data_IF_236700570446
#
_entry.id   IF_236700570446
#
_cell.length_a   1.000
_cell.length_b   1.000
_cell.length_c   1.000
_cell.angle_alpha   90.00
_cell.angle_beta   90.00
_cell.angle_gamma   90.00
#
_symmetry.space_group_name_H-M   'P 1'
#
loop_
_entity.id
_entity.type
_entity.pdbx_description
1 polymer ?
#
# COMPACT_ATOMS: atom_id res chain seq x y z
N UNK A 1 -45.96 -37.87 30.92
CA UNK A 1 -44.84 -37.87 32.17
C UNK A 1 -43.91 -37.26 32.21
N UNK A 2 -43.50 -36.16 31.74
CA UNK A 2 -43.22 -35.06 32.57
C UNK A 2 -42.06 -35.28 33.34
N UNK A 3 -40.91 -34.51 32.94
CA UNK A 3 -39.78 -34.34 33.55
C UNK A 3 -39.82 -32.63 34.19
N UNK A 4 -39.52 -32.35 35.36
CA UNK A 4 -39.50 -31.43 36.04
C UNK A 4 -38.70 -32.07 37.21
N UNK A 5 -37.92 -31.36 38.31
CA UNK A 5 -37.03 -30.37 38.36
C UNK A 5 -35.65 -30.27 38.96
N UNK A 6 -34.81 -29.29 38.60
CA UNK A 6 -34.25 -28.59 40.30
C UNK A 6 -32.68 -28.00 39.62
N UNK A 7 -32.48 -26.76 39.95
CA UNK A 7 -31.41 -25.91 40.02
C UNK A 7 -31.77 -25.54 41.75
N UNK A 8 -30.98 -25.51 42.39
CA UNK A 8 -30.09 -23.68 42.29
C UNK A 8 -28.70 -23.91 42.59
N UNK A 9 -27.41 -22.89 42.97
CA UNK A 9 -27.50 -21.69 43.54
C UNK A 9 -26.38 -20.63 43.27
N UNK A 10 -26.27 -19.37 43.85
CA UNK A 10 -25.50 -18.26 43.04
C UNK A 10 -24.95 -18.07 44.67
N UNK A 11 -23.43 -17.79 44.79
CA UNK A 11 -23.26 -16.94 45.98
C UNK A 11 -22.49 -15.57 44.86
N UNK A 12 -22.77 -14.35 45.51
CA UNK A 12 -22.90 -13.36 46.56
C UNK A 12 -21.59 -12.63 46.80
N UNK A 13 -21.65 -11.24 46.28
CA UNK A 13 -20.90 -10.27 46.80
C UNK A 13 -20.90 -9.84 48.26
N UNK A 14 -19.66 -10.04 49.06
CA UNK A 14 -19.30 -9.17 50.19
C UNK A 14 -18.22 -8.19 50.72
N UNK A 15 -18.31 -7.12 51.41
CA UNK A 15 -17.14 -6.65 51.51
C UNK A 15 -16.56 -6.85 53.27
N UNK A 16 -14.98 -6.02 53.30
CA UNK A 16 -14.77 -6.14 54.85
C UNK A 16 -14.06 -4.75 54.53
N UNK A 17 -14.34 -3.68 55.77
CA UNK A 17 -13.33 -3.06 56.26
C UNK A 17 -13.48 -3.06 57.48
N UNK A 18 -11.97 -2.29 57.68
CA UNK A 18 -11.93 -1.75 59.59
C UNK A 18 -11.17 -3.15 60.02
N UNK A 19 -10.00 -2.59 61.10
CA UNK A 19 -9.48 -1.17 61.48
C UNK A 19 -8.60 -1.46 62.65
N UNK A 20 -7.31 -0.46 62.46
CA UNK A 20 -7.09 0.15 63.53
C UNK A 20 -5.83 0.13 64.56
N UNK A 21 -4.63 0.14 64.47
CA UNK A 21 -4.16 0.69 66.25
C UNK A 21 -2.37 1.07 65.75
N UNK A 22 -2.83 2.39 66.37
CA UNK A 22 -1.86 3.54 66.47
C UNK A 22 -0.63 2.29 67.71
N UNK A 23 0.69 2.93 66.83
CA UNK A 23 1.85 2.78 67.94
C UNK A 23 2.97 3.46 67.52
N UNK A 24 2.66 4.85 68.36
CA UNK A 24 4.04 5.83 68.41
C UNK A 24 5.52 5.67 69.00
N UNK A 25 6.56 5.33 67.97
CA UNK A 25 8.57 5.05 68.06
C UNK A 25 8.95 6.01 67.72
N UNK A 26 9.53 7.46 68.43
CA UNK A 26 10.37 8.22 67.97
C UNK A 26 11.39 7.28 67.94
N UNK A 27 12.57 7.79 66.26
CA UNK A 27 13.43 7.21 65.88
C UNK A 27 14.10 8.58 64.93
N UNK A 28 15.19 8.60 64.87
CA UNK A 28 16.33 9.85 64.57
C UNK A 28 15.98 9.84 62.89
N UNK A 29 15.80 10.94 62.40
CA UNK A 29 16.35 11.17 60.89
C UNK A 29 18.00 11.49 61.15
N UNK A 30 18.25 10.42 60.34
CA UNK A 30 19.39 10.28 59.19
C UNK A 30 19.32 11.20 57.72
N UNK A 31 20.08 12.20 57.43
CA UNK A 31 20.02 12.32 56.16
C UNK A 31 19.90 11.70 54.81
N UNK A 32 18.87 11.17 54.53
CA UNK A 32 18.75 9.92 53.36
C UNK A 32 19.09 11.19 51.91
N UNK A 33 20.14 10.97 51.14
CA UNK A 33 20.56 11.49 50.13
C UNK A 33 18.94 11.12 49.02
N UNK A 34 18.82 12.67 48.81
CA UNK A 34 17.62 13.01 47.93
C UNK A 34 18.08 12.50 46.77
N UNK A 35 17.65 10.55 45.98
CA UNK A 35 18.63 10.85 44.54
C UNK A 35 16.93 11.41 44.09
N UNK A 36 18.00 12.76 43.51
CA UNK A 36 17.28 13.58 42.18
C UNK A 36 16.91 12.44 41.12
N UNK A 37 15.02 12.64 41.13
CA UNK A 37 14.59 11.45 40.02
C UNK A 37 15.64 12.14 38.89
N UNK A 38 15.75 11.39 38.06
CA UNK A 38 16.40 11.98 36.88
C UNK A 38 14.79 12.34 36.08
N UNK A 39 14.45 13.75 35.07
CA UNK A 39 13.24 13.23 34.29
C UNK A 39 12.90 12.32 33.26
N UNK A 40 11.81 11.63 33.64
CA UNK A 40 11.72 10.32 32.68
C UNK A 40 11.86 11.27 31.02
N UNK A 41 12.86 10.32 30.91
CA UNK A 41 13.19 10.98 29.51
C UNK A 41 11.97 10.99 28.23
N UNK A 42 11.50 11.84 28.34
CA UNK A 42 10.18 12.25 27.23
C UNK A 42 10.51 11.21 25.86
N UNK A 43 9.63 10.68 25.94
CA UNK A 43 9.09 9.61 24.51
C UNK A 43 9.51 10.53 23.20
N UNK A 44 10.62 9.90 22.78
CA UNK A 44 11.35 10.44 21.47
C UNK A 44 10.05 10.90 20.82
N UNK A 45 10.39 11.90 20.32
CA UNK A 45 9.37 13.08 19.29
C UNK A 45 9.36 12.32 17.95
N UNK A 46 8.10 11.47 17.50
CA UNK A 46 8.46 10.72 16.30
C UNK A 46 9.09 11.85 15.10
N UNK A 47 10.51 11.10 14.70
CA UNK A 47 10.83 11.91 13.84
C UNK A 47 9.74 12.37 12.80
N UNK A 48 9.83 13.83 11.89
CA UNK A 48 8.99 13.84 11.15
C UNK A 48 9.63 12.82 9.39
N UNK A 49 8.39 12.57 8.96
CA UNK A 49 8.69 11.92 7.62
C UNK A 49 9.52 13.20 6.72
N UNK A 50 10.47 12.80 5.82
CA UNK A 50 10.65 13.69 5.38
C UNK A 50 10.52 13.45 3.74
N UNK A 51 9.39 14.22 3.18
CA UNK A 51 8.74 14.90 1.66
C UNK A 51 9.15 15.97 0.57
N UNK A 52 9.34 15.93 -0.66
CA UNK A 52 9.15 14.10 -0.86
C UNK A 52 10.52 12.74 -0.33
N UNK A 53 10.17 12.02 -0.56
CA UNK A 53 10.88 11.26 0.23
C UNK A 53 12.07 10.51 -1.11
N UNK A 54 11.27 10.22 -1.99
CA UNK A 54 12.40 9.91 -3.11
C UNK A 54 12.03 11.06 -4.64
N UNK A 55 12.64 12.21 -4.86
CA UNK A 55 12.43 12.29 -5.99
C UNK A 55 12.57 11.77 -7.76
N UNK A 56 11.49 11.77 -8.58
CA UNK A 56 11.46 11.56 -10.18
C UNK A 56 11.34 9.54 -9.74
N UNK A 57 10.36 9.65 -8.66
CA UNK A 57 10.03 8.12 -8.53
C UNK A 57 8.59 7.91 -8.66
N UNK A 58 7.86 7.65 -9.94
CA UNK A 58 6.35 7.35 -9.63
C UNK A 58 5.85 6.21 -9.23
N UNK A 59 4.84 5.37 -9.07
CA UNK A 59 4.45 4.17 -8.46
C UNK A 59 5.26 3.83 -7.65
N UNK A 60 5.26 4.10 -6.35
CA UNK A 60 6.12 3.80 -5.38
C UNK A 60 5.95 2.14 -4.51
N UNK A 61 6.56 1.33 -4.52
CA UNK A 61 6.25 0.66 -3.69
C UNK A 61 7.10 0.14 -2.30
N UNK A 62 6.81 0.31 -1.39
CA UNK A 62 7.59 0.28 0.03
C UNK A 62 7.23 -1.24 0.65
N UNK A 63 7.48 -2.39 1.06
CA UNK A 63 7.50 -3.27 1.72
C UNK A 63 8.44 -3.76 3.07
N UNK A 64 7.90 -3.67 4.25
CA UNK A 64 8.55 -3.69 5.73
C UNK A 64 8.81 -4.98 5.47
N UNK A 65 10.21 -5.64 5.33
CA UNK A 65 10.51 -7.39 5.91
C UNK A 65 11.11 -7.38 7.13
N UNK A 66 10.66 -8.95 7.49
CA UNK A 66 10.97 -9.29 9.12
C UNK A 66 12.35 -8.89 9.15
N UNK A 67 13.25 -9.46 7.98
CA UNK A 67 14.57 -8.58 8.70
C UNK A 67 15.00 -7.37 9.00
N UNK A 68 14.24 -6.28 8.97
CA UNK A 68 14.38 -5.09 9.90
C UNK A 68 14.45 -4.18 8.83
N UNK A 69 14.70 -4.44 7.31
CA UNK A 69 14.65 -3.25 6.31
C UNK A 69 13.05 -2.85 5.96
N UNK A 70 13.08 -1.62 5.41
CA UNK A 70 12.36 -1.53 3.77
C UNK A 70 12.82 -1.36 2.73
N UNK A 71 12.26 -1.81 2.04
CA UNK A 71 12.61 -2.32 0.24
C UNK A 71 11.32 -1.67 -0.39
N UNK A 72 12.10 -0.47 -1.42
CA UNK A 72 11.70 0.44 -2.40
C UNK A 72 11.95 -0.04 -3.27
N UNK A 73 10.85 -0.13 -4.40
CA UNK A 73 11.03 -0.07 -5.81
C UNK A 73 9.73 0.78 -6.18
N UNK A 74 10.15 1.34 -8.10
CA UNK A 74 9.41 2.33 -8.22
C UNK A 74 9.66 2.46 -9.71
N UNK A 75 8.48 3.08 -10.26
CA UNK A 75 8.34 3.29 -11.81
C UNK A 75 9.73 4.45 -12.22
N UNK A 76 10.91 4.41 -12.86
CA UNK A 76 11.39 5.14 -13.19
C UNK A 76 11.85 6.08 -14.31
N UNK A 77 11.93 7.26 -14.55
CA UNK A 77 11.93 8.30 -15.66
C UNK A 77 12.80 7.18 -16.74
N UNK A 78 12.42 6.94 -18.16
CA UNK A 78 12.78 6.31 -18.74
C UNK A 78 12.33 4.88 -18.80
N UNK A 79 11.47 4.74 -17.88
CA UNK A 79 10.88 3.07 -17.77
C UNK A 79 11.46 1.93 -19.09
N UNK A 80 12.75 1.38 -18.26
CA UNK A 80 13.47 0.69 -18.70
C UNK A 80 14.31 -0.49 -18.03
N UNK A 81 13.57 -0.04 -16.66
CA UNK A 81 14.28 -1.09 -15.36
C UNK A 81 13.79 -0.99 -14.09
N UNK A 82 13.68 -2.12 -13.70
CA UNK A 82 13.45 -2.20 -12.19
C UNK A 82 14.57 -1.85 -11.25
N UNK A 83 14.63 -0.76 -10.27
CA UNK A 83 15.50 -0.07 -9.44
C UNK A 83 15.18 -1.21 -8.08
N UNK A 84 16.13 -0.84 -7.16
CA UNK A 84 15.59 -1.83 -5.64
C UNK A 84 16.48 -0.51 -5.00
N UNK A 85 16.06 -0.29 -3.54
CA UNK A 85 16.58 0.09 -2.41
C UNK A 85 16.02 -0.22 -1.15
N UNK A 86 16.92 -0.46 -0.15
CA UNK A 86 16.87 -1.09 1.10
C UNK A 86 17.21 -0.02 2.49
N UNK A 87 16.52 0.33 3.25
CA UNK A 87 17.00 1.08 4.33
C UNK A 87 16.25 0.40 5.61
N UNK A 88 17.02 0.93 7.27
CA UNK A 88 16.10 0.06 8.59
C UNK A 88 15.03 1.32 8.68
N UNK A 89 15.16 2.82 8.02
CA UNK A 89 14.29 3.88 8.10
C UNK A 89 13.42 4.19 7.38
N UNK A 90 12.22 4.59 7.03
CA UNK A 90 11.56 5.31 6.07
C UNK A 90 12.23 6.28 5.37
N UNK A 91 12.63 7.25 6.18
CA UNK A 91 13.53 8.49 5.87
C UNK A 91 14.58 7.79 5.42
N UNK A 92 15.62 6.72 5.75
CA UNK A 92 16.48 6.42 4.76
C UNK A 92 16.50 5.98 3.83
N UNK A 93 15.82 5.68 3.16
CA UNK A 93 15.41 5.57 1.70
C UNK A 93 15.76 6.90 0.77
N UNK A 94 15.35 7.63 1.39
CA UNK A 94 15.79 8.94 0.64
C UNK A 94 17.10 9.09 0.07
N UNK A 95 18.19 8.57 1.06
CA UNK A 95 19.92 8.29 0.66
C UNK A 95 19.89 7.36 0.37
N UNK A 96 19.27 5.90 0.22
CA UNK A 96 19.69 4.60 -0.14
C UNK A 96 20.20 4.37 -1.29
N UNK A 97 21.43 3.97 -1.49
CA UNK A 97 21.67 3.52 -2.93
C UNK A 97 20.97 2.82 -3.77
N UNK A 98 20.47 2.66 -4.61
CA UNK A 98 19.99 2.35 -5.52
C UNK A 98 20.86 1.10 -6.80
N UNK A 99 19.87 -0.02 -6.47
CA UNK A 99 21.06 -0.86 -7.42
C UNK A 99 19.52 -1.36 -8.75
N UNK A 100 20.06 -1.45 -9.79
CA UNK A 100 18.95 -1.71 -11.07
C UNK A 100 19.42 -3.63 -11.04
N UNK A 101 18.09 -4.18 -10.95
CA UNK A 101 17.98 -5.22 -10.25
C UNK A 101 17.50 -6.06 -11.88
N UNK A 102 16.83 -5.06 -12.88
CA UNK A 102 16.47 -6.07 -14.22
C UNK A 102 16.17 -5.19 -15.04
N UNK A 103 16.41 -5.14 -16.25
CA UNK A 103 16.64 -3.99 -17.62
C UNK A 103 15.44 -4.92 -18.39
N UNK A 104 14.65 -3.92 -19.33
CA UNK A 104 13.76 -3.83 -20.03
C UNK A 104 14.55 -4.65 -21.38
N UNK A 105 14.30 -5.79 -22.06
CA UNK A 105 14.64 -6.68 -23.16
C UNK A 105 15.03 -5.65 -24.45
N UNK A 106 15.87 -5.17 -25.68
CA UNK A 106 16.16 -5.29 -26.48
C UNK A 106 15.02 -5.33 -27.88
N UNK A 107 14.26 -6.11 -27.60
CA UNK A 107 13.23 -6.78 -28.65
C UNK A 107 12.14 -7.38 -28.31
N UNK A 108 10.84 -7.84 -28.46
CA UNK A 108 10.03 -8.71 -28.20
C UNK A 108 9.36 -8.32 -26.77
N UNK A 109 8.69 -9.02 -26.51
CA UNK A 109 8.09 -8.86 -24.78
C UNK A 109 9.12 -8.50 -23.80
N UNK A 110 8.73 -7.32 -22.89
CA UNK A 110 9.38 -6.83 -21.62
C UNK A 110 10.57 -5.90 -22.76
N UNK A 111 10.42 -4.80 -23.42
CA UNK A 111 11.26 -4.50 -24.06
C UNK A 111 10.72 -3.02 -23.71
N UNK A 112 9.31 -2.44 -23.45
CA UNK A 112 9.08 -1.08 -23.27
C UNK A 112 8.31 -0.71 -22.46
N UNK A 113 8.18 0.34 -21.49
CA UNK A 113 7.24 0.54 -20.17
C UNK A 113 7.57 0.34 -20.01
N UNK A 114 8.73 -0.17 -19.27
CA UNK A 114 8.44 -1.10 -17.91
C UNK A 114 8.28 -0.30 -16.51
N UNK A 115 6.91 -0.28 -16.00
CA UNK A 115 6.08 0.70 -15.11
C UNK A 115 5.25 -0.51 -13.90
N UNK A 116 5.09 0.45 -12.91
CA UNK A 116 4.83 -0.08 -11.39
C UNK A 116 5.60 -1.24 -10.77
N UNK A 117 6.40 -1.87 -10.79
CA UNK A 117 6.70 -2.64 -10.16
C UNK A 117 6.97 -2.99 -8.42
N UNK A 118 5.91 -3.89 -8.23
CA UNK A 118 5.40 -4.34 -6.77
C UNK A 118 6.87 -5.68 -6.32
N UNK A 119 7.71 -5.42 -5.24
CA UNK A 119 8.25 -6.40 -4.55
C UNK A 119 7.25 -7.10 -3.21
N UNK A 120 6.81 -8.45 -3.55
CA UNK A 120 6.08 -9.45 -2.40
C UNK A 120 7.29 -10.89 -1.97
N UNK A 121 6.77 -10.97 -0.99
CA UNK A 121 7.76 -11.99 -0.61
C UNK A 121 6.57 -13.28 -0.41
N UNK A 122 6.62 -14.41 -0.67
CA UNK A 122 5.54 -15.38 -1.02
C UNK A 122 6.68 -17.00 -0.91
N UNK A 123 6.25 -17.60 -0.43
CA UNK A 123 6.09 -18.90 0.25
C UNK A 123 8.19 -19.07 0.48
N UNK A 124 8.46 -17.63 0.74
CA UNK A 124 9.86 -17.79 1.27
C UNK A 124 11.05 -17.40 -0.44
N UNK A 125 10.49 -16.93 -1.12
CA UNK A 125 11.13 -16.53 -2.38
C UNK A 125 9.88 -14.64 -2.23
N UNK A 126 11.13 -13.81 -3.02
CA UNK A 126 10.90 -12.63 -3.63
C UNK A 126 10.30 -12.88 -5.13
N UNK A 127 8.78 -11.99 -5.38
CA UNK A 127 8.51 -11.84 -6.82
C UNK A 127 8.48 -10.34 -6.66
N UNK A 128 8.63 -9.92 -8.10
CA UNK A 128 8.13 -8.49 -8.52
C UNK A 128 7.36 -8.68 -9.15
N UNK A 129 5.80 -8.19 -9.47
CA UNK A 129 5.30 -7.79 -10.23
C UNK A 129 5.45 -6.70 -11.08
N UNK A 130 5.32 -6.64 -12.34
CA UNK A 130 5.10 -5.07 -13.12
C UNK A 130 4.39 -5.02 -14.50
N UNK A 131 4.68 -4.35 -14.79
CA UNK A 131 4.04 -3.76 -16.06
C UNK A 131 4.79 -3.89 -17.29
N UNK A 132 4.56 -4.79 -18.47
CA UNK A 132 5.70 -3.97 -19.73
C UNK A 132 4.74 -4.22 -21.18
N UNK A 133 5.31 -3.89 -22.26
CA UNK A 133 5.21 -4.24 -23.54
C UNK A 133 6.15 -4.21 -24.41
N UNK A 134 6.04 -5.52 -25.27
CA UNK A 134 6.90 -5.51 -26.28
C UNK A 134 7.47 -4.18 -27.18
N UNK A 135 9.46 -4.76 -27.22
CA UNK A 135 9.35 -3.29 -27.52
C UNK A 135 9.20 -2.77 -29.49
N UNK A 136 8.42 -3.46 -30.07
CA UNK A 136 7.99 -3.35 -31.16
C UNK A 136 6.65 -2.73 -30.93
N UNK A 137 5.43 -3.12 -29.91
CA UNK A 137 4.66 -2.58 -29.78
C UNK A 137 4.15 -2.09 -28.25
N UNK A 138 4.89 -0.75 -28.06
CA UNK A 138 4.82 -0.01 -26.73
C UNK A 138 3.50 0.05 -25.96
N UNK A 139 2.11 -0.21 -26.74
CA UNK A 139 1.28 0.07 -25.90
C UNK A 139 0.47 -1.27 -25.85
N UNK A 140 0.53 -2.71 -26.54
CA UNK A 140 0.51 -3.99 -25.81
C UNK A 140 0.92 -4.27 -24.12
N UNK A 141 0.43 -3.41 -23.47
CA UNK A 141 1.43 -3.37 -21.97
C UNK A 141 0.49 -4.83 -21.71
N UNK A 142 1.45 -5.35 -20.89
CA UNK A 142 0.78 -6.95 -19.99
C UNK A 142 1.69 -6.80 -18.79
N UNK A 143 1.10 -7.75 -17.42
CA UNK A 143 1.60 -8.24 -16.40
C UNK A 143 2.66 -8.81 -16.41
N UNK A 144 3.74 -9.16 -16.14
CA UNK A 144 4.55 -10.21 -16.19
C UNK A 144 5.47 -9.92 -14.54
N UNK A 145 5.64 -11.40 -13.95
CA UNK A 145 6.39 -11.35 -13.02
C UNK A 145 7.97 -12.22 -13.07
N UNK A 146 9.03 -11.39 -11.97
CA UNK A 146 10.11 -11.78 -11.80
C UNK A 146 10.11 -12.33 -10.21
N UNK A 147 10.96 -13.53 -10.55
CA UNK A 147 11.36 -14.65 -8.76
C UNK A 147 12.48 -14.89 -8.58
N UNK A 148 13.03 -14.27 -7.25
CA UNK A 148 14.27 -14.70 -7.21
C UNK A 148 14.10 -15.45 -5.76
N UNK A 149 14.93 -16.55 -5.45
CA UNK A 149 14.62 -17.57 -4.68
C UNK A 149 15.76 -17.12 -3.47
N UNK A 150 16.91 -16.23 -4.06
CA UNK A 150 17.74 -16.15 -2.94
C UNK A 150 17.07 -14.95 -1.31
N UNK A 151 17.34 -15.39 -0.23
CA UNK A 151 16.69 -14.39 1.01
C UNK A 151 17.65 -12.82 0.75
N UNK A 152 18.46 -12.60 0.33
CA UNK A 152 19.03 -10.94 -0.48
C UNK A 152 18.00 -10.45 -1.29
N UNK A 153 17.47 -9.87 -1.94
CA UNK A 153 17.00 -9.50 -3.45
C UNK A 153 18.09 -8.84 -3.73
N UNK A 154 19.14 -8.28 -3.43
CA UNK A 154 19.98 -7.57 -4.03
C UNK A 154 21.19 -8.74 -4.64
N UNK A 155 20.78 -9.97 -4.07
CA UNK A 155 22.24 -11.56 -4.45
C UNK A 155 21.02 -12.26 -5.56
N UNK A 156 21.70 -13.22 -5.67
CA UNK A 156 21.35 -14.13 -6.54
C UNK A 156 20.48 -13.55 -7.97
N UNK A 157 19.52 -14.75 -8.81
CA UNK A 157 19.15 -14.20 -9.98
C UNK A 157 17.77 -14.35 -10.04
N UNK A 158 17.24 -13.03 -10.75
CA UNK A 158 15.91 -12.63 -11.20
C UNK A 158 15.64 -13.75 -12.54
N UNK A 159 15.15 -14.53 -11.87
CA UNK A 159 13.94 -15.04 -12.99
C UNK A 159 12.66 -15.07 -13.64
N UNK A 160 12.48 -14.60 -14.95
CA UNK A 160 11.35 -14.16 -15.46
C UNK A 160 9.96 -15.83 -15.66
N UNK A 161 8.95 -15.17 -14.68
CA UNK A 161 7.93 -16.20 -15.10
C UNK A 161 6.91 -16.39 -16.27
N UNK A 162 7.22 -14.89 -16.87
CA UNK A 162 6.43 -15.31 -17.98
C UNK A 162 5.18 -14.06 -17.64
N UNK A 163 4.01 -14.09 -18.62
CA UNK A 163 3.06 -13.16 -18.29
C UNK A 163 1.83 -13.63 -17.66
N UNK A 164 1.25 -12.83 -16.94
CA UNK A 164 0.19 -13.50 -16.10
C UNK A 164 -0.95 -13.67 -17.34
N UNK A 165 -1.23 -14.88 -17.69
CA UNK A 165 -2.43 -15.01 -18.55
C UNK A 165 -4.04 -14.33 -17.85
N UNK A 166 -4.81 -13.64 -18.66
CA UNK A 166 -5.72 -13.28 -18.01
C UNK A 166 -7.21 -13.56 -18.84
N UNK A 167 -8.34 -13.74 -18.85
CA UNK A 167 -9.22 -14.26 -19.73
C UNK A 167 -8.84 -13.56 -21.39
N UNK A 168 -8.34 -12.45 -21.78
CA UNK A 168 -8.06 -11.98 -22.19
C UNK A 168 -6.81 -11.02 -23.11
N UNK A 169 -6.19 -11.23 -23.76
CA UNK A 169 -5.22 -10.08 -24.19
C UNK A 169 -5.59 -8.60 -24.53
N UNK A 170 -5.33 -8.24 -23.53
CA UNK A 170 -5.93 -6.20 -23.55
C UNK A 170 -4.87 -6.09 -22.56
N UNK A 171 -4.78 -4.56 -22.91
CA UNK A 171 -4.10 -3.68 -21.75
C UNK A 171 -4.39 -3.79 -20.60
N UNK A 172 -3.09 -4.32 -19.41
CA UNK A 172 -3.33 -4.98 -18.76
C UNK A 172 -2.09 -4.22 -17.83
N UNK A 173 -2.03 -3.79 -16.69
CA UNK A 173 -1.12 -3.14 -15.67
C UNK A 173 -1.51 -3.85 -14.00
N UNK A 174 -0.34 -2.37 -13.35
CA UNK A 174 -0.49 -2.22 -11.62
C UNK A 174 -1.30 -3.74 -11.24
N UNK A 175 -0.47 -4.57 -11.39
CA UNK A 175 -1.00 -6.18 -10.84
C UNK A 175 -0.33 -5.52 -9.26
N UNK A 176 -1.41 -5.52 -8.28
CA UNK A 176 -1.00 -6.01 -6.76
C UNK A 176 -1.66 -7.27 -6.13
N UNK A 177 -0.97 -7.97 -5.13
CA UNK A 177 -1.42 -9.43 -4.63
C UNK A 177 -1.32 -8.91 -2.99
N UNK A 178 -2.18 -9.94 -2.31
CA UNK A 178 -2.47 -10.03 -1.05
C UNK A 178 -3.01 -11.54 -0.94
N UNK A 179 -3.06 -11.76 0.40
CA UNK A 179 -3.49 -12.87 0.97
C UNK A 179 -4.51 -12.91 2.06
N UNK A 180 -5.92 -13.41 2.02
CA UNK A 180 -6.60 -13.25 2.75
C UNK A 180 -7.34 -15.12 2.96
N UNK A 181 -7.33 -15.55 4.56
CA UNK A 181 -8.14 -16.44 5.00
C UNK A 181 -7.46 -17.68 4.02
N UNK A 182 -6.04 -17.83 3.90
CA UNK A 182 -5.36 -18.53 3.31
C UNK A 182 -5.49 -18.80 1.95
N UNK A 183 -6.09 -17.39 1.22
CA UNK A 183 -6.03 -17.54 -0.40
C UNK A 183 -5.50 -16.47 -1.18
N UNK A 184 -4.62 -16.33 -1.67
CA UNK A 184 -4.09 -15.17 -2.68
C UNK A 184 -4.81 -14.88 -3.68
N UNK A 185 -5.08 -13.44 -3.61
CA UNK A 185 -5.63 -12.50 -4.73
C UNK A 185 -4.79 -12.21 -5.35
N UNK A 186 -5.19 -11.69 -6.95
CA UNK A 186 -4.01 -10.47 -7.91
C UNK A 186 -5.33 -9.99 -7.92
N UNK A 187 -4.63 -8.37 -7.83
CA UNK A 187 -5.84 -7.18 -8.46
C UNK A 187 -4.96 -6.67 -9.06
N UNK A 188 -5.83 -6.10 -10.58
CA UNK A 188 -4.95 -5.68 -11.32
C UNK A 188 -6.35 -4.49 -12.67
N UNK A 189 -5.34 -3.69 -12.94
CA UNK A 189 -6.30 -2.95 -13.84
C UNK A 189 -5.80 -3.48 -15.21
N UNK A 190 -7.44 -3.88 -16.03
CA UNK A 190 -7.17 -4.49 -17.84
C UNK A 190 -8.12 -3.58 -18.24
N UNK A 191 -8.01 -3.44 -19.47
CA UNK A 191 -9.05 -2.79 -20.46
C UNK A 191 -9.95 -4.10 -20.73
N UNK A 192 -11.30 -3.97 -20.72
CA UNK A 192 -12.34 -4.89 -21.26
C UNK A 192 -13.34 -4.63 -22.46
N UNK A 193 -12.88 -5.59 -22.97
CA UNK A 193 -13.28 -5.77 -25.02
C UNK A 193 -14.31 -5.19 -24.82
N UNK A 194 -14.97 -4.58 -25.78
CA UNK A 194 -15.95 -3.68 -25.80
C UNK A 194 -16.67 -2.80 -25.17
N UNK A 195 -15.59 -1.92 -24.06
CA UNK A 195 -15.69 -1.20 -23.17
C UNK A 195 -15.27 0.42 -23.42
N UNK A 196 -16.38 1.36 -23.60
CA UNK A 196 -15.86 2.72 -23.80
C UNK A 196 -14.98 3.16 -22.48
N UNK A 197 -13.87 2.57 -21.87
CA UNK A 197 -13.18 3.37 -21.01
C UNK A 197 -11.90 2.77 -21.40
N UNK A 198 -10.87 3.14 -20.50
CA UNK A 198 -9.36 2.50 -20.27
C UNK A 198 -9.51 1.66 -20.04
N UNK A 199 -9.73 1.49 -18.19
CA UNK A 199 -9.33 0.25 -17.79
C UNK A 199 -10.23 0.23 -16.46
N UNK A 200 -10.68 -0.92 -16.03
CA UNK A 200 -10.99 -1.47 -14.95
C UNK A 200 -10.46 -1.98 -14.12
N UNK A 201 -10.69 -2.41 -12.60
CA UNK A 201 -10.02 -3.27 -11.48
C UNK A 201 -10.99 -4.44 -12.25
N UNK A 202 -9.90 -5.27 -11.50
CA UNK A 202 -10.56 -6.88 -11.80
C UNK A 202 -9.31 -8.05 -10.41
N UNK A 203 -9.90 -8.81 -9.69
CA UNK A 203 -9.74 -9.36 -8.99
C UNK A 203 -10.14 -11.49 -10.08
N UNK A 204 -8.88 -11.76 -9.45
CA UNK A 204 -8.63 -13.37 -9.27
C UNK A 204 -8.11 -13.94 -8.39
N UNK A 205 -8.29 -15.75 -7.69
CA UNK A 205 -7.49 -15.92 -6.92
C UNK A 205 -6.47 -16.88 -7.82
N UNK A 206 -5.33 -17.05 -6.99
CA UNK A 206 -3.92 -17.17 -7.82
C UNK A 206 -3.97 -18.80 -7.20
N UNK A 207 -3.65 -19.59 -8.14
CA UNK A 207 -2.92 -21.31 -7.88
C UNK A 207 -1.53 -21.01 -7.17
N UNK A 208 -0.62 -19.84 -8.02
CA UNK A 208 0.68 -19.54 -7.26
C UNK A 208 1.17 -18.12 -7.88
N UNK A 209 2.20 -17.39 -7.29
CA UNK A 209 2.64 -16.60 -7.30
C UNK A 209 2.57 -15.57 -8.88
N UNK A 210 2.29 -16.19 -9.97
CA UNK A 210 2.01 -16.00 -11.08
C UNK A 210 1.08 -16.81 -11.79
N UNK A 211 0.56 -17.24 -11.64
CA UNK A 211 -0.98 -17.89 -12.29
C UNK A 211 -1.78 -17.78 -11.77
N UNK A 212 -2.83 -17.33 -12.02
CA UNK A 212 -4.53 -17.05 -11.61
C UNK A 212 -5.07 -18.59 -11.81
N UNK A 213 -6.35 -18.61 -10.82
CA UNK A 213 -7.05 -20.17 -10.74
C UNK A 213 -8.44 -19.69 -10.71
N UNK A 214 -8.99 -18.53 -10.34
CA UNK A 214 -10.05 -18.23 -10.18
C UNK A 214 -10.59 -17.53 -10.85
N UNK A 215 -12.57 -17.24 -11.05
CA UNK A 215 -12.63 -16.35 -12.46
C UNK A 215 -11.66 -15.13 -12.12
N UNK A 216 -11.86 -14.04 -13.44
CA UNK A 216 -11.83 -12.62 -13.16
C UNK A 216 -13.01 -12.21 -13.33
N UNK A 217 -13.16 -11.50 -12.05
CA UNK A 217 -14.02 -10.48 -11.70
C UNK A 217 -13.87 -9.31 -11.72
N UNK A 218 -14.61 -8.28 -12.13
CA UNK A 218 -14.28 -6.80 -12.29
C UNK A 218 -15.28 -6.56 -10.73
N UNK A 219 -14.38 -5.75 -10.28
CA UNK A 219 -14.66 -4.92 -9.14
C UNK A 219 -14.92 -3.47 -9.46
N UNK A 220 -14.65 -2.84 -10.20
CA UNK A 220 -14.81 -1.07 -10.50
C UNK A 220 -14.83 -1.29 -11.72
N UNK A 221 -15.53 0.14 -12.50
CA UNK A 221 -15.18 0.94 -13.59
C UNK A 221 -15.43 2.27 -13.55
N UNK A 222 -14.77 2.97 -14.07
CA UNK A 222 -14.62 4.56 -13.69
C UNK A 222 -16.34 4.86 -14.37
N UNK A 223 -16.54 5.39 -13.51
CA UNK A 223 -18.05 6.05 -13.87
C UNK A 223 -18.29 7.46 -13.17
N UNK A 224 -17.90 7.85 -12.09
CA UNK A 224 -17.77 9.09 -11.44
C UNK A 224 -16.92 10.13 -12.23
N UNK A 225 -17.52 11.48 -12.16
CA UNK A 225 -17.03 12.08 -13.12
C UNK A 225 -15.29 12.95 -12.80
N UNK A 226 -15.46 12.80 -11.59
CA UNK A 226 -14.05 12.61 -11.05
C UNK A 226 -13.08 11.36 -11.60
N UNK A 227 -13.38 10.14 -11.54
CA UNK A 227 -12.84 9.03 -12.69
C UNK A 227 -12.07 9.22 -13.73
N UNK A 228 -13.07 10.32 -14.71
CA UNK A 228 -13.17 10.16 -15.95
C UNK A 228 -12.60 11.76 -16.77
N UNK A 229 -11.91 12.32 -15.63
CA UNK A 229 -11.35 13.65 -16.17
C UNK A 229 -9.78 13.00 -17.36
N UNK A 230 -9.82 13.79 -18.38
CA UNK A 230 -8.76 13.55 -19.41
C UNK A 230 -9.24 11.92 -20.13
N UNK A 231 -9.19 10.97 -18.75
CA UNK A 231 -9.11 9.53 -19.50
C UNK A 231 -10.05 8.78 -18.70
N UNK A 232 -10.58 7.75 -18.82
CA UNK A 232 -11.66 7.05 -17.70
C UNK A 232 -11.14 5.54 -17.23
N UNK A 233 -10.65 5.97 -16.46
CA UNK A 233 -9.29 4.82 -15.22
C UNK A 233 -9.71 4.66 -14.39
N UNK A 234 -9.50 3.29 -14.04
CA UNK A 234 -9.39 2.74 -12.55
C UNK A 234 -8.09 1.73 -12.48
N UNK A 235 -6.84 2.11 -11.64
CA UNK A 235 -5.61 1.37 -11.90
C UNK A 235 -5.15 1.76 -10.47
N UNK A 236 -3.30 1.54 -10.50
CA UNK A 236 -3.07 1.39 -9.28
C UNK A 236 -3.94 1.00 -8.32
N UNK A 237 -4.58 -0.46 -8.37
CA UNK A 237 -4.70 -1.38 -6.88
C UNK A 237 -4.01 -1.20 -5.77
N UNK A 238 -4.42 -1.48 -4.82
CA UNK A 238 -3.68 -1.64 -3.29
C UNK A 238 -4.49 -2.45 -2.16
N UNK A 239 -4.75 -3.47 -1.85
CA UNK A 239 -5.35 -3.70 -0.61
C UNK A 239 -4.44 -3.18 0.74
N UNK A 240 -5.51 -2.97 1.62
CA UNK A 240 -5.40 -2.69 2.84
C UNK A 240 -6.33 -3.59 4.14
N UNK A 241 -5.91 -4.29 4.80
CA UNK A 241 -6.52 -5.22 5.54
C UNK A 241 -6.87 -4.73 6.96
N UNK A 242 -7.68 -4.83 7.45
CA UNK A 242 -7.89 -3.57 8.90
C UNK A 242 -9.19 -3.89 9.09
N UNK A 243 -9.36 -4.56 10.76
CA UNK A 243 -11.04 -4.14 11.29
C UNK A 243 -11.99 -5.13 10.75
N UNK A 244 -11.44 -6.12 10.55
CA UNK A 244 -12.72 -6.86 9.66
C UNK A 244 -13.40 -6.52 8.31
N UNK A 245 -12.08 -5.93 7.59
CA UNK A 245 -12.27 -5.32 6.61
C UNK A 245 -11.29 -5.37 5.33
N UNK A 246 -11.61 -5.36 4.35
CA UNK A 246 -10.58 -5.14 3.06
C UNK A 246 -11.06 -4.00 2.13
N UNK A 247 -9.68 -2.57 2.50
CA UNK A 247 -9.94 -2.07 1.86
C UNK A 247 -9.19 -1.95 0.72
N UNK A 248 -9.72 -1.65 -0.58
CA UNK A 248 -9.12 -1.57 -1.75
C UNK A 248 -8.64 -0.12 -2.38
N UNK A 249 -7.94 0.58 -2.19
CA UNK A 249 -7.51 1.90 -3.27
C UNK A 249 -6.99 1.75 -4.64
N UNK A 250 -7.72 2.50 -5.48
CA UNK A 250 -7.00 2.43 -6.76
C UNK A 250 -7.11 4.11 -7.32
N UNK A 251 -6.74 4.51 -7.93
CA UNK A 251 -6.22 5.95 -8.54
C UNK A 251 -7.04 5.95 -9.95
N UNK A 252 -7.95 7.14 -10.14
CA UNK A 252 -8.42 7.18 -11.27
C UNK A 252 -8.05 9.12 -11.51
N UNK A 253 -8.51 8.92 -13.02
CA UNK A 253 -8.71 10.06 -14.35
C UNK A 253 -6.89 10.07 -14.66
N UNK A 254 -6.90 11.31 -15.40
CA UNK A 254 -5.37 11.70 -16.06
C UNK A 254 -4.11 11.57 -14.82
N UNK A 255 -2.99 11.12 -15.32
CA UNK A 255 -2.38 11.20 -14.55
C UNK A 255 -1.31 12.68 -14.46
N UNK A 256 -2.27 13.59 -14.51
CA UNK A 256 -1.89 15.28 -14.40
C UNK A 256 -2.95 15.58 -12.75
N UNK A 257 -3.15 16.73 -12.68
CA UNK A 257 -3.60 16.95 -11.08
C UNK A 257 -4.97 16.47 -11.27
N UNK A 258 -5.45 16.21 -12.15
CA UNK A 258 -6.92 15.04 -11.91
C UNK A 258 -6.82 14.04 -11.07
N UNK A 259 -4.61 13.49 -11.11
CA UNK A 259 -5.39 12.38 -10.81
C UNK A 259 -5.57 12.46 -8.95
N UNK A 260 -6.13 10.83 -8.84
CA UNK A 260 -6.77 10.96 -7.13
C UNK A 260 -7.28 9.08 -6.72
N UNK A 261 -7.30 9.50 -5.47
CA UNK A 261 -7.47 8.22 -5.10
C UNK A 261 -8.92 7.66 -4.58
N UNK A 262 -9.26 6.94 -5.48
CA UNK A 262 -11.05 6.01 -4.89
C UNK A 262 -10.67 5.32 -3.99
N UNK A 263 -11.63 4.24 -3.30
CA UNK A 263 -11.90 3.24 -2.43
C UNK A 263 -13.28 2.14 -2.39
N UNK A 264 -12.76 1.01 -2.52
CA UNK A 264 -13.69 0.05 -2.40
C UNK A 264 -12.95 -0.85 -1.20
N UNK A 265 -14.59 -1.06 -0.67
CA UNK A 265 -14.34 -1.27 0.54
C UNK A 265 -15.64 -2.71 0.72
N UNK A 266 -14.37 -3.96 1.53
CA UNK A 266 -15.56 -5.19 1.63
C UNK A 266 -15.67 -5.68 2.58
N UNK A 267 -16.44 -6.43 3.45
CA UNK A 267 -16.14 -7.13 4.81
C UNK A 267 -15.25 -7.96 4.52
N UNK A 268 -14.12 -8.75 5.36
CA UNK A 268 -12.98 -9.50 5.47
C UNK A 268 -14.06 -10.93 5.57
N UNK A 269 -15.00 -11.19 5.96
CA UNK A 269 -16.05 -12.12 5.88
C UNK A 269 -16.76 -12.81 4.63
N UNK A 270 -16.58 -11.66 4.04
CA UNK A 270 -17.74 -11.78 2.37
C UNK A 270 -16.79 -12.32 1.59
N UNK A 271 -17.70 -12.66 0.47
CA UNK A 271 -17.39 -13.20 -0.94
C UNK A 271 -16.18 -12.49 -1.74
N UNK A 272 -14.89 -12.30 -1.46
CA UNK A 272 -14.11 -10.92 -2.41
C UNK A 272 -13.73 -11.60 -3.55
N UNK A 273 -14.88 -12.54 -4.78
CA UNK A 273 -14.90 -12.51 -5.80
C UNK A 273 -16.46 -12.96 -6.33
N UNK A 274 -17.17 -11.88 -5.02
CA UNK A 274 -18.26 -10.98 -5.81
C UNK A 274 -18.33 -9.90 -5.62
N UNK A 275 -18.48 -9.40 -7.04
CA UNK A 275 -18.31 -7.73 -6.89
C UNK A 275 -19.77 -7.25 -6.10
N UNK A 276 -20.54 -7.92 -5.71
CA UNK A 276 -21.65 -7.11 -4.84
C UNK A 276 -20.59 -6.83 -3.44
N UNK A 277 -20.44 -8.01 -3.11
CA UNK A 277 -19.31 -7.84 -1.54
C UNK A 277 -18.57 -6.54 -1.48
N UNK A 278 -18.06 -5.32 -2.61
CA UNK A 278 -17.44 -4.51 -2.69
C UNK A 278 -18.58 -3.12 -2.83
N UNK A 279 -18.14 -1.94 -1.77
CA UNK A 279 -18.72 -1.05 -1.87
C UNK A 279 -17.85 -0.08 -2.53
N UNK A 280 -18.22 0.87 -3.51
CA UNK A 280 -17.31 2.15 -3.82
C UNK A 280 -17.47 3.32 -3.36
N UNK A 281 -16.50 3.89 -2.73
CA UNK A 281 -16.63 5.38 -2.07
C UNK A 281 -17.21 6.19 -3.53
N UNK A 282 -18.56 7.15 -3.01
CA UNK A 282 -18.79 8.08 -4.49
C UNK A 282 -17.95 9.69 -4.55
N UNK A 283 -16.73 9.14 -3.84
CA UNK A 283 -15.54 10.87 -3.94
C UNK A 283 -14.71 10.00 -4.16
N UNK A 284 -13.52 10.67 -4.22
CA UNK A 284 -12.17 10.55 -3.85
C UNK A 284 -11.52 10.40 -2.55
N UNK A 285 -10.82 9.87 -1.94
CA UNK A 285 -10.32 9.49 -0.86
C UNK A 285 -9.38 10.23 -0.60
N UNK A 286 -8.84 10.56 -1.60
CA UNK A 286 -7.05 11.36 -1.53
C UNK A 286 -7.15 12.37 -2.79
N UNK A 287 -7.02 13.56 -3.14
CA UNK A 287 -7.20 14.23 -4.10
C UNK A 287 -5.88 15.65 -3.99
N UNK A 288 -5.46 16.14 -5.42
CA UNK A 288 -5.03 17.54 -5.22
C UNK A 288 -5.02 18.33 -4.03
N UNK A 289 -4.30 19.10 -3.91
CA UNK A 289 -4.28 20.37 -2.89
C UNK A 289 -3.82 21.37 -2.72
N UNK A 290 -4.47 22.64 -2.87
CA UNK A 290 -3.69 23.65 -3.59
C UNK A 290 -2.85 24.37 -2.41
N UNK A 291 -3.37 24.22 -1.10
CA UNK A 291 -3.25 24.55 -0.13
C UNK A 291 -1.48 24.55 0.12
N UNK A 292 -1.53 23.16 -0.03
CA UNK A 292 0.05 22.27 0.38
C UNK A 292 1.03 21.85 -1.32
N UNK A 293 0.69 22.55 -2.18
CA UNK A 293 0.84 22.39 -3.78
C UNK A 293 1.36 20.90 -3.72
N UNK A 294 0.17 20.40 -3.19
CA UNK A 294 0.41 19.08 -3.86
C UNK A 294 -0.21 18.12 -5.20
N UNK A 295 0.02 17.85 -6.41
CA UNK A 295 -0.95 17.59 -7.16
C UNK A 295 -1.16 16.32 -8.01
N UNK A 296 -2.01 15.34 -8.08
CA UNK A 296 -2.60 13.92 -8.49
C UNK A 296 -1.86 13.24 -7.74
N UNK A 297 -1.93 13.62 -6.68
CA UNK A 297 -1.79 12.21 -6.08
C UNK A 297 -2.16 10.54 -6.18
N UNK A 298 -1.62 9.98 -6.18
CA UNK A 298 -2.11 8.06 -6.24
C UNK A 298 -0.76 7.32 -6.61
N UNK A 299 -1.88 6.70 -7.48
CA UNK A 299 -0.93 4.67 -7.15
C UNK A 299 -0.24 4.50 -5.92
N UNK A 300 -0.99 4.42 -4.39
CA UNK A 300 -0.60 4.38 -3.90
C UNK A 300 -0.36 2.90 -3.20
N UNK A 301 0.93 2.39 -2.47
CA UNK A 301 0.54 1.71 -1.42
C UNK A 301 1.00 1.85 0.50
N UNK A 302 0.55 0.81 0.73
CA UNK A 302 0.92 1.21 2.43
C UNK A 302 2.04 -0.20 2.83
N UNK A 303 2.23 0.51 4.07
CA UNK A 303 3.58 -0.04 4.44
C UNK A 303 3.41 0.43 6.95
N UNK A 304 4.43 0.26 7.60
CA UNK A 304 4.14 0.56 8.64
C UNK A 304 5.29 1.35 9.05
N UNK A 305 4.98 2.23 10.08
CA UNK A 305 6.15 2.93 10.31
C UNK A 305 7.40 1.77 11.33
N UNK A 306 8.44 2.46 11.69
CA UNK A 306 9.02 1.58 12.30
C UNK A 306 8.67 1.07 13.97
N UNK A 307 7.72 1.61 14.29
CA UNK A 307 7.11 1.39 15.38
C UNK A 307 6.18 -0.42 15.06
N UNK A 308 6.26 -0.21 13.91
CA UNK A 308 5.30 -1.85 13.98
C UNK A 308 3.73 -1.55 14.13
N UNK A 309 3.65 -0.49 14.39
CA UNK A 309 2.21 0.09 14.71
C UNK A 309 1.19 0.66 13.57
N UNK A 310 1.94 2.24 13.22
CA UNK A 310 1.75 3.19 12.50
C UNK A 310 1.63 2.88 10.93
N UNK A 311 0.69 2.88 10.52
CA UNK A 311 0.28 2.88 9.08
C UNK A 311 0.69 3.94 8.25
N UNK A 312 1.32 3.57 6.95
CA UNK A 312 1.98 4.95 6.15
C UNK A 312 1.33 4.52 4.94
N UNK A 313 0.92 5.56 4.43
CA UNK A 313 0.30 5.77 3.25
C UNK A 313 1.42 6.25 1.97
N UNK A 314 1.94 5.44 1.42
CA UNK A 314 2.74 5.66 0.36
C UNK A 314 2.48 6.37 -1.03
N UNK A 315 2.73 7.21 -1.87
CA UNK A 315 2.44 7.72 -2.76
C UNK A 315 2.73 8.38 -3.52
N UNK A 316 2.86 9.17 -5.16
CA UNK A 316 3.56 10.13 -5.89
C UNK A 316 2.55 11.25 -6.28
N UNK A 317 2.99 11.98 -5.94
CA UNK A 317 2.25 13.28 -6.35
C UNK A 317 3.80 14.49 -7.46
N UNK A 318 2.91 15.68 -7.90
CA UNK A 318 3.78 16.68 -8.03
C UNK A 318 3.82 17.91 -7.66
N UNK A 319 4.94 18.46 -7.59
CA UNK A 319 4.98 19.96 -6.98
C UNK A 319 4.29 21.15 -7.76
N UNK A 320 3.92 20.88 -8.77
CA UNK A 320 3.51 21.81 -9.48
C UNK A 320 1.83 21.61 -10.41
N UNK A 321 1.12 22.10 -10.22
CA UNK A 321 -0.46 21.95 -11.46
C UNK A 321 -0.30 21.69 -12.71
N UNK A 322 0.24 22.98 -13.54
CA UNK A 322 0.22 22.35 -14.87
C UNK A 322 1.38 21.81 -15.33
N UNK A 323 1.05 20.78 -16.49
CA UNK A 323 2.19 20.39 -17.24
C UNK A 323 2.23 20.62 -18.42
N UNK A 324 3.64 21.00 -18.88
CA UNK A 324 3.53 21.22 -20.60
C UNK A 324 3.92 19.91 -21.17
N UNK A 325 3.07 19.54 -22.09
CA UNK A 325 3.59 18.28 -23.05
C UNK A 325 2.72 16.66 -22.55
N UNK A 326 2.76 15.75 -23.32
CA UNK A 326 2.58 14.68 -22.66
C UNK A 326 2.78 14.47 -20.69
N UNK A 327 1.75 14.38 -20.02
CA UNK A 327 2.13 13.59 -18.71
C UNK A 327 3.29 12.03 -18.19
N UNK A 328 3.14 11.42 -19.30
CA UNK A 328 3.94 10.63 -19.34
C UNK A 328 5.63 10.70 -19.51
N UNK A 329 5.83 11.83 -20.28
CA UNK A 329 7.37 12.50 -20.52
C UNK A 329 7.95 13.19 -19.25
N UNK A 330 7.03 14.01 -18.48
CA UNK A 330 7.26 14.37 -17.43
C UNK A 330 7.13 13.76 -16.03
N UNK A 331 8.87 13.79 -15.76
CA UNK A 331 9.93 13.03 -14.78
C UNK A 331 9.06 13.71 -13.36
N UNK A 332 8.52 13.88 -13.00
CA UNK A 332 8.75 15.07 -11.78
C UNK A 332 7.31 14.68 -10.97
N UNK A 333 6.82 13.68 -11.00
CA UNK A 333 6.24 12.80 -9.89
C UNK A 333 7.40 12.15 -9.14
N UNK A 334 7.18 12.28 -7.77
CA UNK A 334 7.65 12.28 -6.77
C UNK A 334 7.29 11.56 -5.34
N UNK A 335 7.71 10.58 -5.20
CA UNK A 335 7.55 9.83 -3.80
C UNK A 335 7.73 10.24 -2.62
N UNK A 336 6.43 10.00 -1.63
CA UNK A 336 5.26 10.61 -0.62
C UNK A 336 5.87 10.05 0.41
N UNK A 337 5.52 9.76 1.41
CA UNK A 337 4.64 9.43 2.27
C UNK A 337 4.24 10.08 3.82
N UNK A 338 3.23 9.35 4.17
CA UNK A 338 2.48 10.08 5.13
C UNK A 338 1.84 8.82 6.21
N UNK A 339 1.23 9.61 7.17
CA UNK A 339 0.79 8.66 8.21
C UNK A 339 -0.44 8.58 7.78
N UNK A 340 -1.13 7.71 7.45
CA UNK A 340 -2.70 6.97 7.50
C UNK A 340 -3.02 6.91 9.44
N UNK A 341 -4.46 7.60 9.17
CA UNK A 341 -4.83 8.14 10.21
C UNK A 341 -6.21 6.91 9.92
N UNK A 342 -7.18 6.78 11.23
CA UNK A 342 -8.26 5.80 11.02
C UNK A 342 -9.52 6.55 11.63
N UNK A 343 -10.70 6.45 11.38
CA UNK A 343 -11.77 7.42 11.75
C UNK A 343 -12.26 6.53 12.76
N UNK A 344 -13.21 6.84 13.49
CA UNK A 344 -13.98 6.23 14.47
C UNK A 344 -14.81 4.89 14.18
N UNK A 345 -15.18 4.83 12.92
CA UNK A 345 -16.34 4.08 12.17
C UNK A 345 -14.55 2.43 11.48
N UNK A 346 -13.38 2.83 11.93
CA UNK A 346 -12.83 2.18 11.52
C UNK A 346 -12.16 2.22 9.85
N UNK A 347 -12.89 2.81 9.32
CA UNK A 347 -12.41 3.18 7.60
C UNK A 347 -11.16 4.55 7.80
N UNK A 348 -10.46 4.01 6.81
CA UNK A 348 -9.06 5.04 6.52
C UNK A 348 -9.61 6.28 6.50
N UNK A 349 -8.44 7.06 7.09
CA UNK A 349 -8.42 8.48 7.13
C UNK A 349 -6.80 9.00 6.63
N UNK A 350 -7.17 9.35 4.95
CA UNK A 350 -6.21 9.77 4.32
C UNK A 350 -5.57 11.39 4.42
N UNK A 351 -6.52 11.86 4.94
CA UNK A 351 -6.05 13.87 5.39
C UNK A 351 -5.88 14.37 3.82
N UNK A 352 -4.93 14.88 3.40
CA UNK A 352 -4.71 15.66 2.60
C UNK A 352 -3.38 15.66 2.00
N UNK A 353 -2.72 15.98 0.89
CA UNK A 353 -1.65 15.48 0.75
C UNK A 353 -0.69 16.14 1.14
N UNK A 354 0.50 16.53 2.51
CA UNK A 354 1.13 16.87 3.52
C UNK A 354 2.27 18.01 2.45
N UNK A 355 2.26 18.95 2.78
CA UNK A 355 3.29 20.14 2.05
C UNK A 355 5.27 19.14 2.29
N UNK A 356 5.35 19.49 1.27
CA UNK A 356 7.24 19.53 1.41
C UNK A 356 7.98 19.39 2.77
N UNK A 357 8.38 18.93 3.04
CA UNK A 357 9.42 19.19 4.47
C UNK A 357 10.40 20.35 3.69
N UNK A 358 10.48 21.54 4.99
CA UNK A 358 11.18 22.98 4.70
C UNK A 358 12.61 22.12 4.59
N UNK A 359 13.27 22.77 3.55
CA UNK A 359 15.31 21.84 3.36
C UNK A 359 15.98 22.16 4.83
#
# INVERSE_FOLDING_TARGET
MSREHDLPEVPSRRLMLKGAALAAGALAAAPGAAWAATPAAGTPRARAFRNPLAPQRADPHITRHTDGHYYFTATVPGYDRIILRRSRTLNGLATAAESVIWRAHTTGPMGAHIWAPELHRIGGKWYIYFASAPAEDVWAIRIWVLENAHPDPFSGTWVERGQIRTAWETFSLDATTFEHRGTRYLVWAQHEPGMDNNTALWISAMADPWTLSGPQVRLSTPEFDWECVGFKVNEGPYALQRGGRVFLTYSASATDYHYCVGLLTADADSDLLDARSWSKSPVPVFTSNDATRQYGPGHNCFTVAEDGRTDILVYHARPYKEITGDPLNDPNRHTRIQRLGWKPDGTPDFGIPVADTAP
#
